data_IF_708743605659
#
_entry.id   IF_708743605659
#
_cell.length_a   1.000
_cell.length_b   1.000
_cell.length_c   1.000
_cell.angle_alpha   90.00
_cell.angle_beta   90.00
_cell.angle_gamma   90.00
#
_symmetry.space_group_name_H-M   'P 1'
#
loop_
_entity.id
_entity.type
_entity.pdbx_description
1 polymer ?
#
# COMPACT_ATOMS: atom_id res chain seq x y z
N UNK A 1 0.08 6.60 -28.35
CA UNK A 1 1.47 5.38 -27.24
C UNK A 1 1.81 4.68 -28.45
N UNK A 2 3.40 4.14 -28.15
CA UNK A 2 4.01 3.55 -29.56
C UNK A 2 3.99 2.10 -28.30
N UNK A 3 3.39 1.07 -29.08
CA UNK A 3 3.41 -0.61 -28.92
C UNK A 3 4.85 -0.96 -27.95
N UNK A 4 6.23 -0.48 -28.84
CA UNK A 4 7.19 -0.91 -28.59
C UNK A 4 8.25 0.50 -29.39
N UNK A 5 9.54 0.39 -28.85
CA UNK A 5 10.84 0.49 -29.56
C UNK A 5 11.97 0.10 -29.85
N UNK A 6 12.32 0.10 -30.90
CA UNK A 6 14.01 -0.27 -31.22
C UNK A 6 15.12 0.45 -30.96
N UNK A 7 16.01 -0.34 -29.99
CA UNK A 7 17.42 0.84 -30.11
C UNK A 7 18.57 -0.37 -30.51
N UNK A 8 19.49 0.58 -30.93
CA UNK A 8 20.46 -0.11 -31.33
C UNK A 8 21.72 0.07 -30.63
N UNK A 9 22.68 -1.31 -30.21
CA UNK A 9 24.02 -0.69 -29.57
C UNK A 9 25.02 -2.12 -29.94
N UNK A 10 25.87 -1.31 -30.29
CA UNK A 10 26.92 -2.43 -30.97
C UNK A 10 26.70 -2.59 -32.03
N UNK A 11 25.95 -2.12 -33.00
CA UNK A 11 25.31 -2.67 -34.28
C UNK A 11 24.33 -3.91 -34.37
N UNK A 12 23.69 -4.38 -33.19
CA UNK A 12 22.93 -5.16 -33.02
C UNK A 12 21.26 -4.23 -32.65
N UNK A 13 20.46 -4.58 -33.04
CA UNK A 13 18.76 -4.22 -32.91
C UNK A 13 17.97 -4.64 -32.08
N UNK A 14 17.68 -3.85 -30.41
CA UNK A 14 16.99 -4.73 -29.94
C UNK A 14 15.28 -4.08 -29.44
N UNK A 15 14.18 -4.73 -29.64
CA UNK A 15 13.07 -4.62 -29.76
C UNK A 15 12.65 -4.72 -27.89
N UNK A 16 12.29 -3.38 -27.50
CA UNK A 16 11.51 -3.29 -26.39
C UNK A 16 10.25 -2.96 -26.37
N UNK A 17 9.08 -4.33 -25.87
CA UNK A 17 7.84 -4.15 -25.93
C UNK A 17 7.04 -3.42 -24.48
N UNK A 18 6.42 -2.52 -24.28
CA UNK A 18 5.46 -2.19 -23.28
C UNK A 18 4.25 -2.79 -23.02
N UNK A 19 4.24 -3.21 -21.60
CA UNK A 19 2.92 -3.91 -20.77
C UNK A 19 2.44 -3.63 -19.96
N UNK A 20 1.06 -3.31 -19.68
CA UNK A 20 0.64 -2.74 -18.29
C UNK A 20 -0.23 -3.75 -17.82
N UNK A 21 -1.09 -4.18 -16.65
CA UNK A 21 -1.91 -4.57 -15.91
C UNK A 21 -3.42 -4.20 -16.42
N UNK A 22 -3.99 -4.81 -17.60
CA UNK A 22 -5.32 -4.06 -17.79
C UNK A 22 -6.23 -4.22 -16.64
N UNK A 23 -6.86 -5.33 -16.37
CA UNK A 23 -7.86 -5.01 -15.14
C UNK A 23 -7.49 -4.57 -13.94
N UNK A 24 -6.30 -4.32 -13.26
CA UNK A 24 -6.13 -3.40 -11.99
C UNK A 24 -6.17 -1.92 -12.45
N UNK A 25 -5.49 -1.80 -13.74
CA UNK A 25 -5.26 -0.35 -14.04
C UNK A 25 -7.02 0.30 -14.66
N UNK A 26 -7.55 -0.69 -15.12
CA UNK A 26 -8.98 0.07 -15.40
C UNK A 26 -9.90 0.05 -13.83
N UNK A 27 -9.72 -0.40 -13.00
CA UNK A 27 -10.68 -0.59 -12.06
C UNK A 27 -9.93 0.34 -10.94
N UNK A 28 -8.62 0.37 -10.15
CA UNK A 28 -7.67 0.61 -9.37
C UNK A 28 -7.13 2.33 -9.82
N UNK A 29 -7.35 2.83 -10.83
CA UNK A 29 -6.86 3.93 -11.70
C UNK A 29 -8.12 4.96 -12.53
N UNK A 30 -7.20 5.69 -13.13
CA UNK A 30 -8.67 6.41 -14.18
C UNK A 30 -7.99 6.60 -15.07
N UNK A 31 -7.56 5.48 -16.12
CA UNK A 31 -7.47 5.96 -17.70
C UNK A 31 -9.23 6.44 -18.14
N UNK A 32 -8.33 7.01 -19.28
CA UNK A 32 -9.58 7.98 -20.03
C UNK A 32 -10.84 7.21 -20.64
N UNK A 33 -11.86 7.71 -20.80
CA UNK A 33 -12.95 6.81 -21.04
C UNK A 33 -12.38 6.33 -22.60
N UNK A 34 -11.93 7.14 -23.38
CA UNK A 34 -11.41 6.41 -24.67
C UNK A 34 -10.50 5.23 -24.59
N UNK A 35 -9.73 4.89 -23.45
CA UNK A 35 -8.69 4.18 -23.49
C UNK A 35 -9.21 2.84 -23.26
N UNK A 36 -8.22 1.75 -24.37
CA UNK A 36 -8.45 0.49 -24.17
C UNK A 36 -7.42 -0.25 -23.63
N UNK A 37 -8.01 -1.04 -22.38
CA UNK A 37 -7.03 -1.82 -21.93
C UNK A 37 -7.48 -3.30 -22.41
N UNK A 38 -6.21 -3.91 -23.21
CA UNK A 38 -6.06 -4.87 -23.81
C UNK A 38 -5.38 -6.34 -23.62
N UNK A 39 -6.18 -7.64 -23.92
CA UNK A 39 -4.99 -8.59 -23.66
C UNK A 39 -3.95 -8.47 -23.21
N UNK A 40 -3.04 -8.59 -22.36
CA UNK A 40 -2.10 -8.67 -22.37
C UNK A 40 -1.00 -9.48 -22.93
N UNK A 41 -1.51 -10.92 -23.10
CA UNK A 41 -0.68 -12.03 -23.98
C UNK A 41 -0.86 -11.54 -25.52
N UNK A 42 -2.05 -11.71 -25.51
CA UNK A 42 -2.41 -11.60 -27.13
C UNK A 42 -1.48 -9.91 -27.55
N UNK A 43 -1.50 -9.48 -26.74
CA UNK A 43 -1.08 -7.79 -27.30
C UNK A 43 0.46 -7.66 -27.35
N UNK A 44 1.30 -8.65 -26.33
CA UNK A 44 2.39 -8.82 -26.22
C UNK A 44 2.64 -9.18 -27.66
N UNK A 45 1.93 -10.67 -28.03
CA UNK A 45 2.41 -11.66 -28.73
C UNK A 45 2.75 -10.45 -30.02
N UNK A 46 1.44 -10.01 -30.62
CA UNK A 46 1.31 -9.54 -31.75
C UNK A 46 2.68 -8.34 -32.25
N UNK A 47 2.64 -8.03 -31.00
CA UNK A 47 4.23 -6.87 -31.09
C UNK A 47 5.83 -7.45 -31.80
N UNK A 48 5.68 -8.82 -30.80
CA UNK A 48 6.72 -9.55 -30.91
C UNK A 48 6.96 -9.75 -31.79
N UNK A 49 5.66 -10.49 -32.74
CA UNK A 49 5.68 -10.89 -34.31
C UNK A 49 5.89 -9.87 -35.09
N UNK A 50 5.45 -8.59 -34.75
CA UNK A 50 5.74 -7.16 -35.72
C UNK A 50 7.15 -7.06 -36.10
N UNK A 51 7.58 -6.83 -34.25
CA UNK A 51 9.21 -6.78 -34.44
C UNK A 51 10.33 -7.86 -34.99
N UNK A 52 9.79 -9.17 -34.88
CA UNK A 52 10.72 -10.53 -35.40
C UNK A 52 10.54 -9.99 -36.96
N UNK A 53 9.18 -9.93 -37.67
CA UNK A 53 9.40 -9.90 -38.98
C UNK A 53 9.96 -8.77 -39.55
N UNK A 54 10.44 -7.72 -38.85
CA UNK A 54 11.68 -6.98 -39.37
C UNK A 54 12.86 -7.61 -39.04
N UNK A 55 13.46 -8.77 -38.63
CA UNK A 55 14.68 -9.21 -38.56
C UNK A 55 15.41 -8.99 -37.14
N UNK A 56 14.21 -8.36 -35.94
CA UNK A 56 14.81 -8.21 -34.95
C UNK A 56 14.62 -9.55 -33.85
N UNK A 57 15.25 -10.11 -33.40
CA UNK A 57 15.31 -11.34 -32.53
C UNK A 57 15.65 -11.39 -30.98
N UNK A 58 16.33 -9.93 -30.78
CA UNK A 58 16.09 -9.97 -29.31
C UNK A 58 15.26 -9.01 -28.88
N UNK A 59 14.23 -9.65 -27.89
CA UNK A 59 12.80 -9.18 -27.62
C UNK A 59 12.80 -8.99 -25.67
N UNK A 60 12.75 -7.40 -25.74
CA UNK A 60 12.65 -7.18 -24.20
C UNK A 60 11.18 -6.79 -24.22
N UNK A 61 10.78 -7.81 -23.08
CA UNK A 61 9.11 -6.60 -22.47
C UNK A 61 9.60 -6.23 -21.39
N UNK A 62 9.22 -5.07 -21.01
CA UNK A 62 8.90 -4.06 -20.26
C UNK A 62 7.67 -3.95 -19.70
N UNK A 63 7.62 -4.41 -18.40
CA UNK A 63 6.35 -5.02 -17.92
C UNK A 63 5.92 -4.18 -16.76
N UNK A 64 4.85 -3.90 -16.31
CA UNK A 64 3.91 -3.66 -14.96
C UNK A 64 2.90 -4.34 -14.57
N UNK A 65 3.07 -6.01 -15.04
CA UNK A 65 2.10 -7.15 -14.49
C UNK A 65 2.27 -7.72 -12.81
N UNK A 66 2.90 -7.54 -12.05
CA UNK A 66 3.26 -8.04 -11.21
C UNK A 66 3.98 -9.23 -11.03
N UNK A 67 4.99 -9.72 -10.33
CA UNK A 67 5.84 -10.80 -10.50
C UNK A 67 5.75 -12.25 -10.61
N UNK A 68 4.72 -12.45 -10.31
CA UNK A 68 4.00 -14.05 -10.65
C UNK A 68 3.33 -14.06 -12.41
N UNK A 69 2.73 -13.08 -12.42
CA UNK A 69 2.13 -12.57 -13.68
C UNK A 69 3.43 -12.42 -14.85
N UNK A 70 4.34 -11.55 -14.48
CA UNK A 70 5.34 -11.92 -15.35
C UNK A 70 6.05 -13.00 -15.46
N UNK A 71 6.43 -14.16 -14.58
CA UNK A 71 6.72 -15.35 -14.66
C UNK A 71 5.42 -16.44 -15.46
N UNK A 72 4.28 -16.19 -15.35
CA UNK A 72 3.70 -16.63 -16.11
C UNK A 72 3.21 -16.55 -17.49
N UNK A 73 3.15 -15.16 -17.71
CA UNK A 73 2.92 -14.61 -19.44
C UNK A 73 4.36 -15.16 -19.95
N UNK A 74 5.69 -15.60 -19.77
CA UNK A 74 6.84 -15.79 -20.48
C UNK A 74 6.11 -16.97 -21.04
N UNK A 75 5.40 -18.28 -20.17
CA UNK A 75 5.49 -19.61 -20.74
C UNK A 75 4.26 -19.00 -22.38
N UNK A 76 3.46 -17.85 -22.40
CA UNK A 76 2.56 -18.22 -22.94
C UNK A 76 2.95 -17.43 -24.43
N UNK A 77 4.04 -16.66 -24.70
CA UNK A 77 4.87 -15.60 -25.23
C UNK A 77 5.36 -16.58 -26.29
N UNK A 78 5.98 -16.93 -27.44
CA UNK A 78 7.01 -17.20 -28.40
C UNK A 78 8.16 -15.77 -28.59
N UNK A 79 9.09 -16.04 -28.85
CA UNK A 79 10.53 -15.24 -28.94
C UNK A 79 10.53 -14.19 -28.17
N UNK A 80 10.01 -14.20 -26.75
CA UNK A 80 10.35 -13.49 -26.15
C UNK A 80 11.96 -13.62 -24.94
N UNK A 81 12.66 -12.88 -24.76
CA UNK A 81 13.80 -13.20 -23.81
C UNK A 81 14.06 -12.56 -22.90
N UNK A 82 13.55 -11.35 -22.24
CA UNK A 82 13.88 -10.73 -21.15
C UNK A 82 12.83 -10.17 -20.79
N UNK A 83 12.49 -10.53 -19.09
CA UNK A 83 11.01 -9.50 -19.00
C UNK A 83 11.57 -8.60 -17.76
N UNK A 84 11.64 -7.13 -18.10
CA UNK A 84 11.85 -6.54 -17.19
C UNK A 84 10.35 -5.63 -16.13
N UNK A 85 10.02 -6.78 -14.92
CA UNK A 85 8.82 -6.15 -14.34
C UNK A 85 8.69 -5.05 -13.61
N UNK A 86 7.46 -4.74 -12.92
CA UNK A 86 6.91 -3.77 -12.09
C UNK A 86 5.61 -4.56 -11.34
N UNK A 87 4.87 -3.05 -11.00
CA UNK A 87 3.54 -3.47 -9.87
C UNK A 87 3.91 -4.23 -8.40
N UNK A 88 4.31 -5.29 -8.57
CA UNK A 88 4.30 -5.98 -7.55
C UNK A 88 5.13 -5.70 -6.34
N UNK A 89 6.03 -5.01 -6.51
CA UNK A 89 7.08 -4.11 -5.26
C UNK A 89 8.28 -5.70 -5.31
N UNK A 90 8.40 -6.60 -5.91
CA UNK A 90 8.94 -7.50 -5.30
C UNK A 90 10.70 -6.97 -5.67
N UNK A 91 10.97 -7.45 -4.12
CA UNK A 91 12.49 -7.71 -3.87
C UNK A 91 13.09 -9.08 -4.68
N UNK A 92 13.83 -9.26 -5.72
CA UNK A 92 14.42 -10.39 -6.29
C UNK A 92 16.02 -10.27 -5.76
N UNK A 93 16.39 -11.29 -5.17
CA UNK A 93 18.13 -11.62 -4.61
C UNK A 93 18.44 -13.18 -4.03
N UNK A 94 19.31 -13.33 -3.94
CA UNK A 94 20.19 -14.52 -2.78
C UNK A 94 19.48 -14.01 -1.94
N UNK A 95 19.15 -15.29 -0.91
CA UNK A 95 18.56 -15.81 0.28
C UNK A 95 19.77 -15.13 1.20
N UNK A 96 20.73 -14.95 0.85
CA UNK A 96 21.43 -14.76 1.92
C UNK A 96 21.31 -13.13 2.99
N UNK A 97 19.97 -12.05 1.67
CA UNK A 97 19.87 -11.04 1.44
C UNK A 97 18.93 -10.61 3.14
N UNK A 98 18.21 -12.21 3.82
CA UNK A 98 17.70 -12.41 5.07
C UNK A 98 18.44 -12.34 5.87
N UNK A 99 19.77 -12.30 5.98
CA UNK A 99 20.34 -12.14 7.16
C UNK A 99 20.34 -10.89 7.55
N UNK A 100 20.03 -10.29 6.63
CA UNK A 100 19.68 -8.76 6.98
C UNK A 100 18.42 -8.11 7.37
N UNK A 101 17.82 -9.06 7.66
CA UNK A 101 16.58 -8.49 7.45
C UNK A 101 15.96 -8.50 6.31
N UNK A 102 16.27 -8.56 5.26
CA UNK A 102 15.77 -8.59 3.79
C UNK A 102 14.58 -9.84 3.42
N UNK A 103 13.94 -9.52 2.59
CA UNK A 103 12.69 -10.59 2.25
C UNK A 103 13.01 -11.18 0.63
N UNK A 104 13.48 -11.39 -0.03
CA UNK A 104 13.48 -11.73 -1.84
C UNK A 104 12.12 -12.82 -1.76
N UNK A 105 11.39 -12.38 -2.63
CA UNK A 105 10.36 -12.70 -3.15
C UNK A 105 11.01 -14.20 -4.47
N UNK A 106 12.13 -14.42 -5.18
CA UNK A 106 12.46 -14.96 -5.72
C UNK A 106 14.06 -14.55 -6.16
N UNK A 107 14.80 -15.32 -6.80
CA UNK A 107 15.76 -15.16 -7.33
C UNK A 107 16.27 -13.81 -8.87
N UNK A 108 17.35 -13.68 -8.61
CA UNK A 108 17.69 -11.89 -9.77
C UNK A 108 19.22 -12.93 -10.25
N UNK A 109 19.12 -13.03 -11.49
CA UNK A 109 17.49 -13.50 -12.63
C UNK A 109 16.62 -14.33 -11.84
N UNK A 110 15.49 -14.22 -12.12
CA UNK A 110 14.61 -15.48 -12.35
C UNK A 110 14.56 -16.05 -13.14
N UNK A 111 15.31 -17.49 -13.14
CA UNK A 111 15.15 -18.26 -14.86
C UNK A 111 13.54 -18.31 -14.68
N UNK A 112 12.60 -17.98 -16.14
CA UNK A 112 11.79 -18.72 -16.86
C UNK A 112 12.11 -19.09 -18.40
N UNK A 113 10.98 -19.87 -18.91
CA UNK A 113 10.87 -20.39 -20.48
C UNK A 113 9.84 -19.37 -21.46
N UNK A 114 9.94 -19.53 -22.42
CA UNK A 114 9.35 -18.92 -23.77
C UNK A 114 7.99 -20.30 -23.82
N UNK A 115 6.98 -19.89 -24.65
CA UNK A 115 6.07 -20.98 -25.22
C UNK A 115 7.14 -22.20 -26.38
N UNK A 116 7.86 -21.39 -27.10
CA UNK A 116 8.86 -22.25 -27.53
C UNK A 116 9.70 -23.11 -26.58
N UNK A 117 10.33 -23.07 -25.51
CA UNK A 117 11.36 -23.68 -24.66
C UNK A 117 12.05 -22.66 -24.19
N UNK A 118 12.76 -21.65 -24.78
CA UNK A 118 13.86 -20.97 -25.14
C UNK A 118 14.05 -20.80 -23.61
N UNK A 119 15.43 -19.77 -23.05
CA UNK A 119 15.59 -19.35 -21.76
C UNK A 119 14.95 -18.09 -21.95
N UNK A 120 14.46 -17.70 -20.27
CA UNK A 120 13.76 -16.32 -20.02
C UNK A 120 14.29 -16.06 -19.33
N UNK A 121 14.74 -14.45 -19.47
CA UNK A 121 15.10 -13.87 -18.09
C UNK A 121 14.07 -12.85 -17.21
N UNK A 122 14.00 -13.05 -15.47
CA UNK A 122 12.49 -12.21 -15.28
C UNK A 122 13.77 -11.69 -14.32
N UNK A 123 13.29 -10.09 -13.94
CA UNK A 123 13.80 -9.36 -13.59
C UNK A 123 13.09 -8.53 -12.72
N UNK A 124 12.90 -7.81 -11.84
CA UNK A 124 12.34 -6.70 -10.59
C UNK A 124 13.37 -5.92 -9.95
N UNK A 125 13.30 -4.78 -10.02
CA UNK A 125 13.82 -3.98 -9.11
C UNK A 125 13.27 -3.69 -7.84
N UNK A 126 12.40 -4.27 -7.04
CA UNK A 126 11.99 -3.65 -5.87
C UNK A 126 11.17 -2.77 -5.65
N UNK A 127 10.85 -1.06 -5.14
CA UNK A 127 10.03 -0.65 -5.19
C UNK A 127 11.18 0.99 -4.41
N UNK A 128 10.07 2.16 -4.78
CA UNK A 128 10.81 3.27 -3.83
C UNK A 128 12.13 3.73 -4.19
N UNK A 129 12.91 3.54 -5.14
CA UNK A 129 14.18 4.08 -5.59
C UNK A 129 15.26 2.94 -4.38
N UNK A 130 14.34 2.16 -4.15
CA UNK A 130 15.63 1.41 -3.14
C UNK A 130 16.67 0.36 -3.83
N UNK A 131 16.16 0.29 -5.50
CA UNK A 131 17.09 -0.68 -5.82
C UNK A 131 17.64 -0.34 -7.21
N UNK A 132 18.16 -0.54 -7.42
CA UNK A 132 19.28 -0.61 -9.13
C UNK A 132 19.06 -1.95 -9.48
N UNK A 133 18.66 -2.30 -10.78
CA UNK A 133 18.59 -3.84 -11.14
C UNK A 133 19.60 -3.58 -12.00
N UNK A 134 20.86 -4.52 -12.28
CA UNK A 134 22.18 -5.14 -12.92
C UNK A 134 21.59 -6.55 -13.28
N UNK A 135 20.97 -6.33 -14.88
CA UNK A 135 20.95 -7.48 -15.46
C UNK A 135 22.01 -7.45 -16.92
N UNK A 136 22.91 -8.36 -16.64
CA UNK A 136 24.10 -8.99 -18.11
C UNK A 136 23.00 -9.99 -18.29
N UNK A 137 22.66 -9.93 -19.97
CA UNK A 137 22.32 -10.75 -20.78
C UNK A 137 23.46 -11.51 -22.11
N UNK A 138 24.01 -12.49 -22.15
CA UNK A 138 24.09 -13.18 -22.95
C UNK A 138 23.93 -14.07 -24.00
N UNK A 139 23.87 -13.37 -25.51
CA UNK A 139 22.95 -13.78 -26.59
C UNK A 139 23.64 -14.55 -27.62
N UNK A 140 23.49 -15.32 -27.91
CA UNK A 140 24.40 -16.12 -29.29
C UNK A 140 24.24 -15.67 -30.29
N UNK A 141 24.70 -16.36 -31.49
CA UNK A 141 24.50 -16.02 -32.64
C UNK A 141 23.51 -15.98 -33.73
N UNK A 142 22.68 -16.98 -32.99
CA UNK A 142 21.28 -16.91 -33.37
C UNK A 142 20.08 -15.82 -32.51
N UNK A 143 20.40 -14.53 -31.74
CA UNK A 143 19.72 -14.45 -30.95
C UNK A 143 19.25 -15.05 -29.98
N UNK A 144 19.65 -16.05 -29.82
CA UNK A 144 18.97 -16.99 -28.16
C UNK A 144 19.74 -16.50 -27.20
N UNK A 145 19.10 -17.01 -25.99
CA UNK A 145 19.73 -16.36 -24.43
C UNK A 145 20.56 -17.22 -24.18
N UNK A 146 22.12 -17.20 -24.18
CA UNK A 146 22.97 -17.91 -23.56
C UNK A 146 23.25 -18.46 -21.88
N UNK A 147 22.56 -17.20 -21.44
CA UNK A 147 23.06 -16.84 -19.95
C UNK A 147 22.56 -15.65 -19.11
N UNK A 148 22.18 -16.02 -18.01
CA UNK A 148 21.66 -14.39 -17.58
C UNK A 148 22.51 -14.19 -15.78
N UNK A 149 23.06 -13.17 -15.98
CA UNK A 149 23.72 -12.86 -14.39
C UNK A 149 23.39 -11.48 -14.24
N UNK A 150 23.73 -10.94 -12.72
CA UNK A 150 23.75 -9.60 -12.54
C UNK A 150 22.96 -9.60 -11.08
N UNK A 151 22.60 -8.42 -10.61
CA UNK A 151 22.46 -8.51 -9.01
C UNK A 151 21.49 -7.57 -8.95
N UNK A 152 20.66 -7.27 -8.00
CA UNK A 152 19.90 -6.17 -7.31
C UNK A 152 21.21 -5.04 -6.74
N UNK A 153 21.56 -3.58 -6.98
CA UNK A 153 22.25 -2.65 -6.21
C UNK A 153 20.74 -1.94 -5.22
N UNK A 154 20.74 -2.37 -3.80
CA UNK A 154 19.97 -1.84 -2.41
C UNK A 154 21.04 -0.83 -2.20
N UNK A 155 20.47 0.27 -2.42
CA UNK A 155 20.79 1.58 -2.23
C UNK A 155 20.93 1.72 -0.95
N UNK A 156 21.72 2.01 0.20
CA UNK A 156 21.94 1.94 1.47
C UNK A 156 22.59 3.32 1.77
N UNK A 157 22.04 4.53 2.62
CA UNK A 157 22.58 6.10 2.79
C UNK A 157 23.47 5.62 3.48
N UNK A 158 24.88 6.22 3.11
CA UNK A 158 25.83 6.86 3.93
C UNK A 158 25.95 7.18 5.63
N UNK A 159 25.05 6.97 6.17
CA UNK A 159 24.35 7.27 7.50
C UNK A 159 23.39 6.07 7.99
N UNK A 160 24.49 5.52 8.67
CA UNK A 160 23.74 4.41 9.06
C UNK A 160 23.15 4.46 10.19
N UNK A 161 21.96 5.23 10.39
CA UNK A 161 21.28 5.10 11.85
C UNK A 161 21.76 6.55 13.02
N UNK A 162 22.40 5.82 14.03
CA UNK A 162 23.36 6.69 14.80
C UNK A 162 24.55 5.93 15.28
N UNK A 163 25.16 4.96 14.02
CA UNK A 163 26.02 4.15 14.33
C UNK A 163 27.18 5.29 14.18
N UNK A 164 28.71 5.42 15.03
CA UNK A 164 29.72 5.72 15.08
C UNK A 164 30.97 4.81 15.39
N UNK A 165 32.01 5.30 15.03
CA UNK A 165 33.18 4.57 15.57
C UNK A 165 33.62 3.94 14.66
N UNK A 166 33.81 2.41 15.87
CA UNK A 166 34.48 0.76 15.41
C UNK A 166 32.92 0.40 14.79
N UNK A 167 31.72 0.88 15.33
CA UNK A 167 30.48 0.14 15.20
C UNK A 167 30.06 0.50 13.73
N UNK A 168 30.36 1.81 13.42
CA UNK A 168 30.37 1.96 12.65
C UNK A 168 31.02 1.47 11.03
N UNK A 169 31.84 1.59 11.20
CA UNK A 169 33.06 0.69 10.59
C UNK A 169 32.65 -1.03 10.45
N UNK A 170 32.37 -1.25 11.60
CA UNK A 170 32.03 -2.93 11.39
C UNK A 170 30.92 -3.28 10.56
N UNK A 171 29.89 -2.44 10.86
CA UNK A 171 28.63 -2.25 10.14
C UNK A 171 28.83 -2.01 8.87
N UNK A 172 29.95 -1.16 7.89
CA UNK A 172 30.37 -0.75 6.60
C UNK A 172 30.98 -2.07 6.32
N UNK A 173 31.93 -2.61 6.88
CA UNK A 173 32.58 -4.18 6.58
C UNK A 173 31.27 -4.85 6.33
N UNK A 174 30.33 -5.47 7.31
CA UNK A 174 29.18 -6.70 7.15
C UNK A 174 28.75 -6.36 5.79
N UNK A 175 28.20 -4.96 5.47
CA UNK A 175 27.76 -4.28 4.28
C UNK A 175 27.82 -4.72 2.73
N UNK A 176 29.84 -4.73 3.10
CA UNK A 176 30.59 -4.61 2.02
C UNK A 176 30.70 -6.03 1.63
N UNK A 177 30.45 -6.79 2.59
CA UNK A 177 30.54 -8.60 2.24
C UNK A 177 29.09 -8.69 0.90
N UNK A 178 28.25 -8.30 1.23
CA UNK A 178 27.05 -8.38 0.57
C UNK A 178 27.15 -7.92 -1.02
N UNK A 179 27.51 -8.39 -2.10
CA UNK A 179 27.59 -7.56 -3.14
C UNK A 179 26.10 -6.45 -3.93
N UNK A 180 24.86 -7.40 -3.39
CA UNK A 180 23.94 -6.53 -3.64
C UNK A 180 23.47 -5.32 -2.71
N UNK A 181 24.25 -4.97 -1.43
CA UNK A 181 23.96 -4.17 -0.91
C UNK A 181 24.91 -2.67 -0.99
N UNK A 182 24.86 -1.58 -1.51
CA UNK A 182 25.48 -0.44 -1.92
C UNK A 182 25.37 0.61 -1.01
N UNK A 183 26.43 1.22 -0.26
CA UNK A 183 26.47 2.59 0.12
C UNK A 183 26.71 3.11 -0.43
N UNK A 184 25.80 4.32 -0.51
CA UNK A 184 25.56 5.13 -1.69
C UNK A 184 25.88 6.60 -1.39
N UNK A 185 26.77 7.31 -1.71
CA UNK A 185 26.90 8.83 -1.32
C UNK A 185 25.45 9.78 -2.28
N UNK A 186 24.79 10.82 -2.05
CA UNK A 186 23.70 11.48 -2.83
C UNK A 186 24.64 12.08 -3.89
N UNK A 187 24.29 12.05 -4.87
CA UNK A 187 24.46 12.61 -6.57
C UNK A 187 24.63 14.61 -5.89
N UNK A 188 25.33 15.07 -6.61
CA UNK A 188 25.50 16.66 -6.07
C UNK A 188 24.32 17.18 -7.27
N UNK A 189 24.30 16.84 -8.52
CA UNK A 189 23.33 17.33 -9.12
C UNK A 189 21.98 16.72 -9.08
N UNK A 190 21.78 15.65 -8.33
CA UNK A 190 20.54 15.59 -8.29
C UNK A 190 20.00 16.01 -6.92
N UNK A 191 21.13 16.17 -5.86
CA UNK A 191 21.06 17.21 -4.95
C UNK A 191 20.46 18.03 -4.58
N UNK A 192 21.02 18.76 -5.68
CA UNK A 192 20.64 20.27 -6.55
C UNK A 192 19.09 20.62 -6.97
N UNK A 193 18.82 19.65 -7.87
CA UNK A 193 17.44 19.45 -8.55
C UNK A 193 16.48 19.41 -7.20
N UNK A 194 16.72 18.42 -6.17
CA UNK A 194 15.99 18.06 -4.77
C UNK A 194 16.01 18.99 -3.92
N UNK A 195 16.55 19.95 -3.87
CA UNK A 195 16.64 21.01 -3.04
C UNK A 195 15.64 22.09 -3.66
N UNK A 196 15.31 22.36 -4.78
CA UNK A 196 13.93 22.85 -5.06
C UNK A 196 12.72 22.46 -4.86
N UNK A 197 12.73 21.15 -5.02
CA UNK A 197 11.58 20.22 -4.93
C UNK A 197 11.30 20.25 -3.23
N UNK A 198 12.45 20.21 -2.61
CA UNK A 198 12.12 20.57 -1.12
C UNK A 198 11.46 21.25 -0.52
N UNK A 199 12.21 22.59 -0.96
CA UNK A 199 11.17 24.02 -0.97
C UNK A 199 9.97 24.15 -0.97
N UNK A 200 9.26 23.58 -2.40
CA UNK A 200 8.42 22.96 -2.93
C UNK A 200 7.60 22.64 -2.05
N UNK A 201 7.75 21.32 -1.63
CA UNK A 201 7.18 20.38 -0.34
C UNK A 201 6.95 21.09 0.91
N UNK A 202 8.06 21.71 1.02
CA UNK A 202 7.65 22.57 2.36
C UNK A 202 6.67 23.97 2.47
N UNK A 203 6.77 24.62 0.81
CA UNK A 203 5.61 25.34 0.64
C UNK A 203 4.27 24.58 0.77
N UNK A 204 3.80 23.19 0.13
CA UNK A 204 2.76 22.48 0.20
C UNK A 204 2.34 21.96 1.18
N UNK A 205 3.19 21.84 2.17
CA UNK A 205 3.11 21.48 3.72
C UNK A 205 2.59 22.74 4.43
N UNK A 206 2.36 23.61 4.08
CA UNK A 206 1.51 24.53 4.92
C UNK A 206 0.69 25.70 4.28
N UNK A 207 0.12 24.58 3.31
CA UNK A 207 -0.86 25.06 2.58
C UNK A 207 -2.11 24.61 3.25
N UNK A 208 -3.28 25.49 3.19
CA UNK A 208 -4.40 25.70 4.32
C UNK A 208 -5.39 24.62 3.46
N UNK A 209 -6.49 23.75 3.63
CA UNK A 209 -7.21 22.74 3.25
C UNK A 209 -8.06 22.80 4.07
N UNK A 210 -8.36 22.91 5.12
CA UNK A 210 -9.69 23.13 5.56
C UNK A 210 -9.60 23.62 7.23
N UNK A 211 -10.36 24.27 7.91
CA UNK A 211 -10.55 24.42 9.55
C UNK A 211 -11.17 24.01 9.87
N UNK A 212 -10.66 23.37 11.21
CA UNK A 212 -11.63 22.70 11.93
C UNK A 212 -11.99 23.52 13.07
N UNK A 213 -13.45 23.09 12.96
CA UNK A 213 -14.44 24.49 13.50
C UNK A 213 -14.08 24.26 15.16
N UNK A 214 -13.93 22.68 15.88
CA UNK A 214 -13.36 22.41 16.84
C UNK A 214 -12.19 22.01 17.35
N UNK A 215 -11.70 21.48 18.89
CA UNK A 215 -11.07 20.97 18.39
C UNK A 215 -11.42 18.88 18.48
N UNK A 216 -10.57 18.36 17.40
CA UNK A 216 -11.08 16.96 17.00
C UNK A 216 -10.13 16.27 17.75
N UNK A 217 -10.65 14.78 18.97
CA UNK A 217 -9.71 14.82 19.77
C UNK A 217 -8.97 13.51 19.35
N UNK A 218 -7.98 13.29 19.95
CA UNK A 218 -7.92 11.62 19.49
C UNK A 218 -7.68 10.88 21.11
N UNK A 219 -8.42 9.55 20.67
CA UNK A 219 -8.69 8.58 21.33
C UNK A 219 -8.90 7.52 20.95
N UNK A 220 -7.93 6.38 20.52
CA UNK A 220 -7.71 4.94 20.60
C UNK A 220 -9.15 4.29 20.95
N UNK A 221 -9.14 3.87 22.07
CA UNK A 221 -10.26 2.75 23.02
C UNK A 221 -11.09 4.00 23.62
N UNK A 222 -12.29 3.64 23.08
CA UNK A 222 -13.58 4.66 23.94
C UNK A 222 -13.26 4.38 25.46
N UNK A 223 -13.56 5.13 26.72
CA UNK A 223 -13.92 5.09 28.36
C UNK A 223 -13.15 6.19 28.95
N UNK A 224 -12.63 5.41 29.84
CA UNK A 224 -12.12 6.48 30.86
C UNK A 224 -10.64 5.52 31.35
N UNK A 225 -10.45 4.46 31.10
CA UNK A 225 -9.18 3.32 31.76
C UNK A 225 -7.98 3.23 31.12
N UNK A 226 -8.27 2.45 29.65
CA UNK A 226 -7.43 2.15 28.56
C UNK A 226 -6.72 3.38 27.76
N UNK A 227 -7.17 4.63 27.94
CA UNK A 227 -6.66 5.36 27.28
C UNK A 227 -6.83 6.81 27.76
N UNK A 228 -6.79 7.48 28.91
CA UNK A 228 -7.94 8.30 29.66
C UNK A 228 -7.30 9.79 29.13
N UNK A 229 -5.99 9.55 28.55
CA UNK A 229 -5.13 11.27 28.51
C UNK A 229 -3.79 10.86 26.73
N UNK A 230 -5.27 10.28 26.39
CA UNK A 230 -4.06 10.21 24.71
C UNK A 230 -4.12 11.70 24.21
N UNK A 231 -4.87 12.62 24.09
CA UNK A 231 -5.19 13.53 23.49
C UNK A 231 -4.36 14.67 24.05
N UNK A 232 -3.66 15.43 23.52
CA UNK A 232 -2.99 16.44 23.75
C UNK A 232 -3.46 18.16 24.20
N UNK A 233 -4.54 17.99 23.28
CA UNK A 233 -5.81 19.21 23.39
C UNK A 233 -6.44 19.48 24.67
N UNK A 234 -6.71 20.63 25.14
CA UNK A 234 -7.21 20.98 26.63
C UNK A 234 -9.02 20.55 26.13
N UNK A 235 -9.17 20.24 27.66
CA UNK A 235 -10.58 19.48 27.29
C UNK A 235 -11.49 18.20 26.78
N UNK A 236 -10.71 18.21 25.44
CA UNK A 236 -10.97 16.54 24.81
C UNK A 236 -10.52 15.73 25.89
N UNK A 237 -9.87 15.32 26.84
CA UNK A 237 -9.74 13.81 27.69
C UNK A 237 -10.74 13.97 28.06
N UNK A 238 -11.55 14.91 28.80
CA UNK A 238 -12.88 14.91 30.09
C UNK A 238 -13.82 15.15 29.00
N UNK A 239 -13.62 15.16 27.54
CA UNK A 239 -15.04 15.49 26.89
C UNK A 239 -15.99 13.89 26.60
N UNK A 240 -16.93 14.24 27.62
CA UNK A 240 -18.25 12.75 27.50
C UNK A 240 -18.16 11.95 26.24
N UNK A 241 -18.23 12.95 25.23
CA UNK A 241 -18.92 12.22 23.60
C UNK A 241 -17.24 11.63 23.07
N UNK A 242 -16.20 12.07 23.45
CA UNK A 242 -14.78 11.30 23.15
C UNK A 242 -14.60 9.99 24.26
N UNK A 243 -15.26 10.38 25.53
CA UNK A 243 -15.28 9.11 26.20
C UNK A 243 -16.14 7.89 25.98
N UNK A 244 -17.47 7.95 25.55
CA UNK A 244 -18.14 7.43 24.32
C UNK A 244 -18.08 6.81 23.48
N UNK A 245 -17.86 7.58 22.57
CA UNK A 245 -17.24 6.75 21.54
C UNK A 245 -15.91 7.15 20.64
N UNK A 246 -14.73 7.34 21.47
CA UNK A 246 -13.46 7.23 20.70
C UNK A 246 -13.55 8.86 20.28
N UNK A 247 -12.11 8.29 19.32
CA UNK A 247 -11.68 10.09 18.59
C UNK A 247 -12.38 10.25 17.45
N UNK A 248 -12.34 11.96 17.73
CA UNK A 248 -13.12 12.44 16.61
C UNK A 248 -12.13 12.41 14.75
N UNK A 249 -10.65 12.71 15.31
CA UNK A 249 -10.00 12.21 14.37
C UNK A 249 -10.18 11.17 13.61
N UNK A 250 -9.52 9.63 14.21
CA UNK A 250 -9.87 8.11 14.08
C UNK A 250 -11.12 8.61 13.27
N UNK A 251 -12.30 8.83 13.51
CA UNK A 251 -13.65 8.34 12.67
C UNK A 251 -13.78 9.17 10.91
N UNK A 252 -13.14 10.34 11.45
CA UNK A 252 -12.91 11.11 10.51
C UNK A 252 -12.27 10.72 9.08
N UNK A 253 -11.21 9.75 9.59
CA UNK A 253 -10.02 9.26 9.06
C UNK A 253 -11.00 7.89 8.55
N UNK A 254 -11.72 7.08 8.89
CA UNK A 254 -12.08 6.46 8.55
C UNK A 254 -13.43 6.70 7.39
N UNK A 255 -13.79 7.94 7.55
CA UNK A 255 -15.32 8.61 6.71
C UNK A 255 -14.38 9.17 5.65
N UNK A 256 -12.79 9.26 5.76
CA UNK A 256 -12.29 9.69 4.38
C UNK A 256 -11.75 8.79 3.58
N UNK A 257 -11.72 7.29 4.22
CA UNK A 257 -11.16 5.89 3.59
C UNK A 257 -12.36 5.79 2.77
N UNK A 258 -13.10 5.82 3.42
CA UNK A 258 -14.82 5.07 2.75
C UNK A 258 -15.10 5.80 1.29
N UNK A 259 -14.98 7.40 1.77
CA UNK A 259 -15.39 8.47 0.55
C UNK A 259 -14.04 7.96 -0.89
N UNK A 260 -12.94 8.09 -0.20
CA UNK A 260 -12.31 7.55 -1.16
C UNK A 260 -12.02 6.11 -2.06
N UNK A 261 -12.89 5.01 -0.90
CA UNK A 261 -13.09 3.39 -1.40
C UNK A 261 -14.04 3.44 -2.49
N UNK A 262 -14.67 4.29 -2.00
CA UNK A 262 -16.15 4.42 -2.93
C UNK A 262 -15.77 4.99 -4.04
N UNK A 263 -15.20 5.83 -4.46
CA UNK A 263 -14.38 6.65 -5.47
C UNK A 263 -13.35 5.65 -6.45
N UNK A 264 -12.58 4.68 -5.97
CA UNK A 264 -11.45 3.76 -6.26
C UNK A 264 -11.89 2.47 -6.42
N UNK A 265 -13.10 2.08 -6.05
CA UNK A 265 -12.95 0.64 -5.49
C UNK A 265 -14.62 0.24 -5.14
N UNK A 266 -15.82 1.12 -5.18
CA UNK A 266 -16.97 0.52 -5.13
C UNK A 266 -16.86 0.49 -3.39
N UNK A 267 -16.20 0.27 -2.89
CA UNK A 267 -16.45 -0.61 -0.74
C UNK A 267 -17.83 0.75 -0.69
N UNK A 268 -18.48 -0.71 0.43
CA UNK A 268 -19.11 -0.35 0.73
C UNK A 268 -19.14 0.27 2.44
N UNK A 269 -17.58 -0.46 3.08
CA UNK A 269 -17.56 -0.15 4.36
C UNK A 269 -16.06 0.34 4.15
N UNK A 270 -15.27 1.01 5.42
CA UNK A 270 -13.90 1.94 5.51
C UNK A 270 -13.84 1.08 7.47
N UNK A 271 -12.18 0.72 7.61
CA UNK A 271 -11.58 0.47 8.44
C UNK A 271 -10.53 1.25 8.71
N UNK A 272 -9.75 1.17 9.68
CA UNK A 272 -9.00 2.05 10.09
C UNK A 272 -8.73 1.71 11.85
N UNK A 273 -7.65 1.31 12.46
CA UNK A 273 -6.90 1.05 13.38
C UNK A 273 -6.72 2.26 14.26
N UNK A 274 -7.24 2.65 15.39
CA UNK A 274 -6.93 3.80 16.17
C UNK A 274 -5.35 3.71 16.59
N UNK A 275 -4.72 3.17 16.62
CA UNK A 275 -2.93 3.34 16.02
C UNK A 275 -2.62 4.41 15.24
N UNK A 276 -3.04 3.64 13.92
CA UNK A 276 -2.80 4.51 12.77
C UNK A 276 -2.68 5.79 13.06
N UNK A 277 -3.41 6.86 13.90
CA UNK A 277 -4.13 7.74 13.98
C UNK A 277 -3.08 8.22 14.58
N UNK A 278 -2.12 9.62 14.54
CA UNK A 278 -1.29 10.29 15.71
C UNK A 278 -1.50 11.39 16.69
N UNK A 279 -1.92 12.11 16.06
CA UNK A 279 -1.91 13.59 17.26
C UNK A 279 -4.03 13.66 16.56
N UNK A 280 -4.11 14.81 17.27
CA UNK A 280 -5.56 15.64 17.47
C UNK A 280 -5.22 16.65 16.38
N UNK A 281 -6.23 17.15 15.90
CA UNK A 281 -6.31 18.23 15.27
C UNK A 281 -6.90 19.90 15.87
N UNK A 282 -6.10 20.48 16.20
CA UNK A 282 -6.52 21.84 17.24
C UNK A 282 -7.63 22.67 16.15
N UNK A 283 -8.31 23.61 17.02
CA UNK A 283 -8.97 24.17 16.21
C UNK A 283 -8.67 25.31 15.33
N UNK A 284 -9.14 25.49 14.12
CA UNK A 284 -8.69 26.60 13.20
C UNK A 284 -7.55 25.83 11.73
N UNK A 285 -7.11 26.83 11.50
CA UNK A 285 -6.80 26.03 9.99
C UNK A 285 -5.70 24.78 10.15
N UNK A 286 -6.18 23.38 8.93
CA UNK A 286 -5.51 22.67 9.04
C UNK A 286 -5.17 22.86 7.64
N UNK A 287 -3.85 22.51 8.15
CA UNK A 287 -2.71 22.69 6.60
C UNK A 287 -2.67 21.17 5.84
N UNK A 288 -1.94 20.83 4.80
CA UNK A 288 -1.19 19.63 4.90
C UNK A 288 -0.37 18.70 5.25
N UNK A 289 0.60 19.51 6.22
CA UNK A 289 1.08 18.75 6.89
C UNK A 289 0.75 18.63 8.52
N UNK A 290 -0.68 18.88 8.80
CA UNK A 290 -0.97 18.67 9.80
C UNK A 290 -1.92 17.28 9.43
N UNK A 291 -2.43 17.05 8.07
CA UNK A 291 -2.48 16.22 7.36
C UNK A 291 -1.80 14.94 7.67
N UNK A 292 -0.84 15.23 7.48
CA UNK A 292 0.59 14.15 7.03
C UNK A 292 0.86 13.74 8.60
N UNK A 293 0.85 14.75 9.31
CA UNK A 293 1.23 14.49 10.87
C UNK A 293 -0.07 13.20 11.91
N UNK A 294 -1.31 13.58 11.00
CA UNK A 294 -2.19 12.91 11.82
C UNK A 294 -1.82 11.23 11.15
N UNK A 295 -1.55 11.02 9.83
CA UNK A 295 -1.07 10.04 9.45
C UNK A 295 0.08 9.81 9.20
N UNK A 296 1.40 9.41 9.85
CA UNK A 296 2.80 9.77 9.16
C UNK A 296 3.40 8.44 9.25
N UNK A 297 2.49 7.27 8.65
CA UNK A 297 2.45 6.14 8.16
C UNK A 297 2.96 6.37 6.37
N UNK A 298 3.98 5.23 6.21
CA UNK A 298 3.72 5.19 4.36
C UNK A 298 2.32 3.80 3.85
N UNK A 299 1.40 4.10 4.91
CA UNK A 299 0.44 2.97 4.26
C UNK A 299 0.00 3.34 3.00
N UNK A 300 -0.55 2.43 2.30
CA UNK A 300 -1.24 2.46 1.48
C UNK A 300 -3.18 2.03 1.85
N UNK A 301 -4.13 2.18 0.78
CA UNK A 301 -5.06 1.81 0.78
C UNK A 301 -5.37 0.10 0.16
N UNK A 302 -6.07 -0.38 0.88
CA UNK A 302 -6.43 -1.81 -0.16
C UNK A 302 -7.82 -2.16 0.45
N UNK A 303 -8.68 -2.27 -0.82
CA UNK A 303 -9.68 -3.10 -0.98
C UNK A 303 -9.75 -4.97 -0.61
N UNK A 304 -10.35 -5.13 0.01
CA UNK A 304 -10.89 -6.41 0.29
C UNK A 304 -12.10 -6.79 0.58
N UNK A 305 -12.58 -8.46 -0.17
CA UNK A 305 -13.84 -8.55 -0.26
C UNK A 305 -14.15 -9.69 1.28
N UNK A 306 -15.23 -9.55 1.56
CA UNK A 306 -15.31 -9.93 3.20
C UNK A 306 -16.95 -10.44 3.49
N UNK A 307 -16.86 -11.66 3.72
CA UNK A 307 -18.16 -12.36 4.33
C UNK A 307 -18.52 -11.12 5.18
N UNK A 308 -20.06 -11.09 5.79
CA UNK A 308 -20.61 -10.14 7.23
C UNK A 308 -20.04 -10.65 8.40
N UNK A 309 -19.89 -12.20 8.63
CA UNK A 309 -19.39 -12.96 9.60
C UNK A 309 -17.43 -12.70 9.27
N UNK A 310 -16.90 -12.17 8.58
CA UNK A 310 -15.76 -12.18 8.40
C UNK A 310 -15.65 -10.75 9.00
N UNK A 311 -16.34 -10.03 8.28
CA UNK A 311 -16.28 -8.74 8.76
C UNK A 311 -16.64 -8.64 10.65
N UNK A 312 -17.14 -9.11 11.34
CA UNK A 312 -17.54 -9.49 12.71
C UNK A 312 -16.27 -9.78 13.74
N UNK A 313 -15.72 -11.02 13.27
CA UNK A 313 -14.36 -11.82 13.42
C UNK A 313 -13.49 -10.67 12.87
N UNK A 314 -13.03 -9.64 12.11
CA UNK A 314 -12.06 -8.83 12.17
C UNK A 314 -12.50 -7.21 13.52
N UNK A 315 -13.58 -7.67 13.97
CA UNK A 315 -13.99 -6.54 15.09
C UNK A 315 -13.23 -7.40 16.13
N UNK A 316 -14.10 -8.45 16.41
CA UNK A 316 -13.62 -9.64 17.72
C UNK A 316 -12.48 -9.53 17.85
N UNK A 317 -11.36 -10.08 16.99
CA UNK A 317 -10.16 -10.05 16.52
C UNK A 317 -9.40 -8.75 17.05
N UNK A 318 -9.85 -7.26 16.76
CA UNK A 318 -8.98 -6.29 17.27
C UNK A 318 -9.41 -6.13 18.54
N UNK A 319 -11.06 -6.28 19.33
CA UNK A 319 -11.24 -6.40 20.56
C UNK A 319 -10.14 -7.17 21.34
N UNK A 320 -10.09 -8.46 21.19
CA UNK A 320 -9.21 -9.27 21.57
C UNK A 320 -7.44 -8.53 21.97
N UNK A 321 -7.29 -8.10 20.62
CA UNK A 321 -6.13 -7.41 20.70
C UNK A 321 -5.49 -5.75 22.26
N UNK A 322 -7.04 -5.20 22.26
CA UNK A 322 -7.26 -4.45 22.74
C UNK A 322 -7.15 -5.16 24.39
N UNK A 323 -8.11 -6.39 24.34
CA UNK A 323 -8.02 -6.84 25.67
C UNK A 323 -6.71 -7.47 26.39
N UNK A 324 -5.98 -8.01 25.54
CA UNK A 324 -4.42 -7.89 25.39
C UNK A 324 -3.44 -6.88 26.20
N UNK A 325 -3.67 -5.50 25.48
CA UNK A 325 -2.83 -3.98 26.12
C UNK A 325 -3.02 -3.64 24.48
N UNK A 326 -3.16 -4.15 23.55
CA UNK A 326 -2.97 -3.31 22.47
C UNK A 326 -3.83 -2.49 21.90
N UNK A 327 -3.91 -1.23 22.65
CA UNK A 327 -4.84 -0.10 22.26
C UNK A 327 -4.97 0.49 20.55
N UNK A 328 -3.94 0.14 20.27
CA UNK A 328 -3.81 0.29 18.57
C UNK A 328 -4.70 0.08 17.82
N UNK A 329 -4.84 -1.48 17.98
CA UNK A 329 -5.82 -2.21 17.34
C UNK A 329 -7.13 -1.83 17.18
N UNK A 330 -7.99 -0.90 17.92
CA UNK A 330 -9.02 -0.74 18.34
C UNK A 330 -9.48 -0.26 16.96
N UNK A 331 -10.94 -0.44 16.15
CA UNK A 331 -11.14 0.02 14.90
C UNK A 331 -12.27 1.04 15.26
N UNK A 332 -12.04 1.82 13.83
CA UNK A 332 -13.06 3.04 13.34
C UNK A 332 -13.16 3.01 12.30
N UNK A 333 -14.45 3.18 11.52
CA UNK A 333 -15.30 2.70 10.48
C UNK A 333 -16.06 3.91 10.14
N UNK A 334 -16.28 3.97 8.58
CA UNK A 334 -17.41 4.85 7.72
C UNK A 334 -18.25 3.68 7.26
N UNK A 335 -19.78 3.95 7.59
CA UNK A 335 -20.80 2.99 7.02
C UNK A 335 -21.10 1.45 7.59
N UNK A 336 -20.02 1.56 9.03
CA UNK A 336 -19.72 0.51 9.84
C UNK A 336 -20.39 0.71 10.95
N UNK A 337 -21.31 0.04 11.78
CA UNK A 337 -21.17 1.11 13.44
C UNK A 337 -21.50 -0.31 14.21
N UNK A 338 -21.19 -0.38 15.71
CA UNK A 338 -21.34 -1.69 16.32
C UNK A 338 -21.50 -1.21 17.98
N UNK A 339 -21.88 -1.73 18.85
CA UNK A 339 -22.02 -1.66 20.19
C UNK A 339 -20.45 -2.70 20.81
N UNK A 340 -20.07 -2.46 21.56
CA UNK A 340 -18.89 -3.10 22.08
C UNK A 340 -19.29 -3.56 23.89
N UNK A 341 -19.16 -4.57 24.01
CA UNK A 341 -19.30 -5.28 25.34
C UNK A 341 -18.31 -6.19 25.80
N UNK A 342 -17.16 -5.32 26.03
CA UNK A 342 -15.46 -6.29 26.26
C UNK A 342 -15.86 -7.44 27.58
N UNK A 343 -16.80 -7.46 28.66
CA UNK A 343 -17.59 -8.38 29.64
C UNK A 343 -17.26 -9.64 28.99
N UNK A 344 -18.24 -9.86 27.79
CA UNK A 344 -18.38 -10.98 27.28
C UNK A 344 -17.22 -11.66 26.80
N UNK A 345 -17.59 -13.32 26.19
CA UNK A 345 -16.24 -13.97 25.98
C UNK A 345 -16.19 -13.32 24.47
N UNK A 346 -14.89 -13.70 24.15
CA UNK A 346 -14.29 -13.59 22.56
C UNK A 346 -15.26 -13.97 21.79
N UNK A 347 -16.02 -13.61 20.56
CA UNK A 347 -16.81 -13.96 19.55
C UNK A 347 -18.19 -13.07 20.10
N UNK A 348 -18.51 -12.63 20.74
CA UNK A 348 -19.69 -12.71 21.76
C UNK A 348 -19.67 -10.80 22.26
N UNK A 349 -18.24 -9.85 21.58
CA UNK A 349 -18.19 -8.59 21.93
C UNK A 349 -19.13 -7.56 21.29
N UNK A 350 -18.75 -8.12 20.00
CA UNK A 350 -19.37 -7.16 19.09
C UNK A 350 -20.88 -7.27 19.20
N UNK A 351 -21.79 -6.08 19.68
CA UNK A 351 -23.13 -6.44 19.39
C UNK A 351 -24.22 -4.84 18.38
N UNK A 352 -24.82 -5.11 18.15
CA UNK A 352 -25.89 -4.38 16.92
C UNK A 352 -25.15 -3.88 15.86
N UNK A 353 -24.40 -4.82 15.15
CA UNK A 353 -23.37 -4.47 13.57
C UNK A 353 -24.07 -4.30 12.94
N UNK A 354 -24.01 -3.15 12.45
CA UNK A 354 -25.39 -2.58 11.49
C UNK A 354 -23.97 -2.01 10.19
N UNK A 355 -24.78 -2.11 8.91
CA UNK A 355 -24.10 -1.11 7.56
C UNK A 355 -24.82 -0.03 7.10
N UNK A 356 -24.50 1.03 6.41
CA UNK A 356 -25.06 1.94 5.83
C UNK A 356 -25.50 1.37 4.67
N UNK A 357 -26.74 0.84 3.98
CA UNK A 357 -27.15 0.67 3.03
C UNK A 357 -27.09 1.91 1.65
N UNK A 358 -27.30 1.35 0.40
CA UNK A 358 -27.20 2.84 -0.78
C UNK A 358 -27.84 3.50 -0.81
N UNK A 359 -29.37 3.49 0.16
CA UNK A 359 -29.97 4.60 0.71
C UNK A 359 -29.76 5.36 1.71
N UNK A 360 -28.97 5.14 2.19
CA UNK A 360 -27.98 6.00 3.90
C UNK A 360 -28.78 5.51 4.83
N UNK A 361 -29.73 4.30 4.69
CA UNK A 361 -30.09 3.70 6.02
C UNK A 361 -29.22 3.23 6.67
N UNK A 362 -29.00 3.33 7.99
CA UNK A 362 -28.84 1.88 8.83
C UNK A 362 -29.49 0.70 9.23
N UNK A 363 -29.20 -0.15 8.60
CA UNK A 363 -29.51 -1.83 8.20
C UNK A 363 -28.27 -2.89 9.33
N UNK A 364 -29.15 -4.02 10.02
CA UNK A 364 -28.45 -4.73 10.66
C UNK A 364 -27.18 -5.70 9.19
N UNK A 365 -26.24 -5.95 9.41
CA UNK A 365 -25.50 -6.56 8.70
C UNK A 365 -25.96 -8.27 8.51
N UNK A 366 -26.31 -8.53 7.17
CA UNK A 366 -26.10 -9.60 6.95
C UNK A 366 -25.12 -10.98 6.98
N UNK A 367 -24.82 -11.61 7.78
CA UNK A 367 -23.90 -12.35 8.08
C UNK A 367 -23.12 -13.07 6.98
N UNK A 368 -23.88 -13.31 5.87
CA UNK A 368 -23.95 -14.23 4.84
C UNK A 368 -23.24 -13.01 3.38
N UNK A 369 -24.05 -12.08 3.57
CA UNK A 369 -23.16 -11.27 2.44
C UNK A 369 -22.21 -10.72 2.41
N UNK A 370 -21.67 -10.74 0.74
CA UNK A 370 -20.27 -10.16 1.00
C UNK A 370 -20.02 -8.79 0.51
N UNK A 371 -19.47 -7.85 1.17
CA UNK A 371 -19.51 -6.67 1.47
C UNK A 371 -17.33 -6.26 0.86
N UNK A 372 -17.88 -5.12 0.19
CA UNK A 372 -16.27 -4.91 0.15
C UNK A 372 -15.80 -3.41 0.79
N UNK A 373 -14.42 -3.70 1.79
CA UNK A 373 -14.51 -3.14 2.45
C UNK A 373 -13.14 -2.17 2.27
N UNK A 374 -12.76 -1.55 2.75
CA UNK A 374 -11.35 -0.30 1.96
C UNK A 374 -10.81 -0.32 3.12
N UNK A 375 -9.45 -0.46 3.63
CA UNK A 375 -8.55 -0.66 5.10
C UNK A 375 -6.80 -0.08 4.31
N UNK A 376 -6.27 0.37 5.75
CA UNK A 376 -4.81 0.13 5.06
C UNK A 376 -4.21 -1.10 5.41
N UNK A 377 -3.06 -1.14 4.35
CA UNK A 377 -2.40 -2.21 4.22
C UNK A 377 -1.69 -2.83 5.54
N UNK A 378 -1.33 -2.28 6.43
CA UNK A 378 -0.95 -3.02 7.38
C UNK A 378 -1.90 -3.88 8.48
N UNK A 379 -3.15 -3.21 8.52
CA UNK A 379 -3.85 -4.36 9.22
C UNK A 379 -4.58 -4.84 8.36
N UNK A 380 -4.83 -4.89 6.84
CA UNK A 380 -5.33 -6.04 5.85
C UNK A 380 -4.24 -7.01 5.87
N UNK A 381 -3.12 -6.46 6.01
CA UNK A 381 -1.82 -7.22 6.67
C UNK A 381 -1.97 -8.57 7.72
N UNK A 382 -2.64 -8.09 8.31
CA UNK A 382 -3.33 -9.11 9.81
C UNK A 382 -2.30 -8.66 11.27
N UNK A 383 -1.45 -7.27 10.97
CA UNK A 383 -0.93 -6.57 11.65
C UNK A 383 -2.03 -6.16 12.61
N UNK A 384 -1.66 -5.50 14.06
CA UNK A 384 -2.13 -4.99 15.31
C UNK A 384 -3.00 -6.61 15.85
N UNK A 385 -3.22 -7.18 15.43
CA UNK A 385 -3.83 -8.76 15.51
C UNK A 385 -5.20 -8.93 14.90
N UNK A 386 -5.01 -8.21 13.57
CA UNK A 386 -6.19 -8.44 12.63
C UNK A 386 -6.44 -9.57 11.90
N UNK A 387 -6.11 -11.11 12.88
CA UNK A 387 -5.64 -12.46 12.07
C UNK A 387 -6.53 -12.66 11.04
N UNK A 388 -8.03 -12.13 11.40
CA UNK A 388 -8.93 -12.48 9.59
C UNK A 388 -8.37 -12.19 8.70
N UNK A 389 -8.49 -10.95 8.34
CA UNK A 389 -7.90 -10.14 7.56
C UNK A 389 -6.19 -10.85 6.90
N UNK A 390 -5.45 -11.07 7.48
CA UNK A 390 -4.27 -11.25 7.24
C UNK A 390 -3.90 -13.06 6.81
N UNK A 391 -5.32 -13.55 6.99
CA UNK A 391 -5.46 -15.05 6.43
C UNK A 391 -6.35 -14.74 5.15
N UNK A 392 -6.86 -13.54 4.65
CA UNK A 392 -7.26 -13.81 3.03
C UNK A 392 -6.77 -14.37 1.93
N UNK A 393 -7.22 -14.72 0.98
CA UNK A 393 -7.20 -14.94 -0.11
C UNK A 393 -6.30 -13.84 -1.12
N UNK A 394 -5.24 -13.79 -1.83
CA UNK A 394 -4.89 -13.07 -2.62
C UNK A 394 -6.27 -12.29 -3.78
N UNK A 395 -6.77 -13.27 -4.00
CA UNK A 395 -8.43 -13.16 -4.80
C UNK A 395 -9.10 -12.45 -4.33
N UNK A 396 -9.12 -11.91 -2.55
CA UNK A 396 -9.98 -11.47 -2.07
C UNK A 396 -9.32 -9.77 -2.11
N UNK A 397 -8.67 -9.86 -2.31
CA UNK A 397 -7.42 -8.61 -2.05
C UNK A 397 -7.07 -7.74 -3.66
N UNK A 398 -6.69 -6.40 -3.09
CA UNK A 398 -6.97 -5.25 -4.04
C UNK A 398 -5.97 -4.36 -3.54
N UNK A 399 -4.96 -3.83 -4.22
CA UNK A 399 -3.72 -3.05 -3.76
C UNK A 399 -4.20 -1.99 -3.99
N UNK A 400 -4.65 -0.75 -3.73
CA UNK A 400 -5.02 0.18 -4.52
C UNK A 400 -3.33 1.56 -4.75
N UNK A 401 -2.64 1.45 -3.75
CA UNK A 401 -1.20 1.38 -3.84
C UNK A 401 -1.65 3.21 -3.70
N UNK A 402 -3.11 3.46 -3.62
CA UNK A 402 -3.60 4.92 -3.02
C UNK A 402 -2.84 5.61 -1.64
N UNK A 403 -2.49 6.07 -1.68
CA UNK A 403 -1.44 7.14 0.03
C UNK A 403 -3.05 7.07 1.12
N UNK A 404 -2.79 6.47 2.48
CA UNK A 404 -3.79 6.51 2.75
C UNK A 404 -4.16 8.05 3.89
N UNK A 405 -2.47 8.80 3.80
CA UNK A 405 -3.09 10.07 4.29
C UNK A 405 -3.40 11.26 2.96
N UNK A 406 -2.78 11.24 1.66
CA UNK A 406 -3.96 11.66 0.65
C UNK A 406 -5.58 11.26 0.78
N UNK A 407 -5.53 9.97 1.03
CA UNK A 407 -7.05 10.01 0.84
C UNK A 407 -7.91 11.10 2.42
N UNK A 408 -7.26 11.08 3.07
CA UNK A 408 -7.53 12.37 4.49
C UNK A 408 -7.64 13.73 3.69
N UNK A 409 -6.37 13.94 3.08
CA UNK A 409 -5.52 14.77 2.41
C UNK A 409 -7.39 15.83 1.07
N UNK A 410 -7.37 14.79 0.90
CA UNK A 410 -8.45 14.84 -0.52
C UNK A 410 -9.98 15.22 0.17
N UNK A 411 -10.52 14.16 1.19
CA UNK A 411 -11.38 14.81 2.01
C UNK A 411 -11.53 15.94 2.79
N UNK A 412 -10.91 16.37 3.13
CA UNK A 412 -10.38 17.99 3.91
C UNK A 412 -10.64 18.65 2.95
N UNK A 413 -9.96 18.48 1.75
CA UNK A 413 -10.06 19.86 0.08
C UNK A 413 -11.62 19.90 -0.14
N UNK A 414 -12.70 18.60 0.30
CA UNK A 414 -13.80 18.56 -0.50
C UNK A 414 -14.61 19.17 1.15
N UNK A 415 -14.02 19.27 2.16
CA UNK A 415 -15.07 19.28 3.48
C UNK A 415 -14.33 20.35 3.56
N UNK A 416 -14.56 21.51 3.80
CA UNK A 416 -13.57 22.57 3.53
C UNK A 416 -13.55 23.26 5.39
N UNK A 417 -14.75 22.76 6.04
CA UNK A 417 -14.56 22.97 7.34
C UNK A 417 -14.92 20.96 8.10
N UNK A 418 -13.82 21.31 8.82
CA UNK A 418 -14.09 19.76 9.88
C UNK A 418 -14.37 20.02 11.27
N UNK A 419 -15.63 19.16 11.51
CA UNK A 419 -16.49 19.11 12.45
C UNK A 419 -16.23 17.40 13.16
N UNK A 420 -16.75 17.41 14.11
CA UNK A 420 -16.86 15.53 15.24
C UNK A 420 -18.14 15.12 13.87
N UNK A 421 -18.15 14.38 13.62
CA UNK A 421 -18.76 13.93 12.71
C UNK A 421 -20.13 13.55 14.12
N UNK A 422 -21.44 13.35 13.31
CA UNK A 422 -22.67 12.95 13.90
C UNK A 422 -22.68 11.77 14.55
N UNK A 423 -23.18 11.84 15.98
CA UNK A 423 -23.07 10.96 17.13
C UNK A 423 -23.60 9.32 16.16
N UNK A 424 -24.63 9.48 15.34
CA UNK A 424 -25.14 8.11 14.40
C UNK A 424 -24.40 7.61 13.52
N UNK A 425 -23.25 8.25 13.50
CA UNK A 425 -22.07 7.90 12.01
C UNK A 425 -20.52 7.61 12.90
N UNK A 426 -20.75 7.51 13.99
CA UNK A 426 -19.57 7.12 14.81
C UNK A 426 -19.86 5.44 14.60
N UNK A 427 -18.40 4.88 14.35
CA UNK A 427 -18.84 3.57 14.51
C UNK A 427 -18.72 2.96 16.09
N UNK A 428 -18.61 3.19 16.78
CA UNK A 428 -18.54 3.15 18.32
C UNK A 428 -20.27 3.76 18.90
N UNK A 429 -21.26 2.57 19.19
CA UNK A 429 -22.75 3.38 19.35
C UNK A 429 -22.36 2.93 20.87
N UNK A 430 -21.92 2.23 21.27
CA UNK A 430 -21.64 2.11 23.14
C UNK A 430 -20.41 1.25 23.20
N UNK A 431 -19.85 1.18 24.66
CA UNK A 431 -18.62 0.71 24.80
C UNK A 431 -18.62 0.20 26.52
N UNK A 432 -18.45 -0.78 26.79
CA UNK A 432 -18.30 -0.95 28.02
C UNK A 432 -17.06 -2.44 28.35
N UNK A 433 -16.19 -1.88 28.97
CA UNK A 433 -14.88 -2.15 29.37
C UNK A 433 -15.14 -3.38 30.12
N UNK A 434 -14.41 -3.98 30.11
CA UNK A 434 -13.88 -5.47 31.65
C UNK A 434 -13.92 -5.39 33.04
N UNK A 435 -13.65 -3.45 33.59
CA UNK A 435 -13.29 -3.49 34.57
C UNK A 435 -14.51 -2.44 34.92
#
# INVERSE_FOLDING_TARGET
>A
MRPSVVVERGGERIGIVGLTTAAKTQNASRPDPGTRLLDEADSAQREIDHLRAQGIDKIVLLSHLGYAQDQAIAAQLSGVDVIVGGDSHSLLGDDSLKTFGLSPAGAYPTAARNKDGDAVCVVQAWQYSAVVGELDVLFDGQGEVKSCAGQPHILIGSTLGTLAGDALAAARADLASQPALRVTEPDAAASAVLADYASQVKAFGAEPVAVAQQNLCLRRVPGTRRDPSRSKLDGCNQDAHVIAHGGDVQQLVAEAFLRQGQRFGGADVSLQNGGGVRVDLAAGPVTVGHIYTVLPFKNTLVALSLTGAELRATLEDAMQSVVAGNTGSYPYAGALRWQVDLRQPLGQRIGALEHRNAQGQWVALDEAATYRMITNDFIAAGQDGYTTLGTLGADRREETFLAYADAFLQYARQTPTLTRPATADFSTQMFIDTE
#
